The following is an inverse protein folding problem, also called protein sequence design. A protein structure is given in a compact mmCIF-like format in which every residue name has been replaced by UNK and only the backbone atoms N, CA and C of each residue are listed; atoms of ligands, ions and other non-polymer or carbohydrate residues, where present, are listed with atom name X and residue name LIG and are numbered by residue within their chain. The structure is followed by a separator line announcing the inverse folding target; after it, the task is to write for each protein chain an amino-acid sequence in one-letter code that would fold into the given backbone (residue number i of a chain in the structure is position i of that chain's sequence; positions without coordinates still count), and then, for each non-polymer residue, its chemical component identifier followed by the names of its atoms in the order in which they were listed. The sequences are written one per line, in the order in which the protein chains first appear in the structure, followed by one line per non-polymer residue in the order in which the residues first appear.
data_IF_843763077403
#
_entry.id   IF_843763077403
#
_cell.length_a   1.000
_cell.length_b   1.000
_cell.length_c   1.000
_cell.angle_alpha   90.00
_cell.angle_beta   90.00
_cell.angle_gamma   90.00
#
_symmetry.space_group_name_H-M   'P 1'
#
loop_
_entity.id
_entity.type
_entity.pdbx_description
1 polymer ?
#
# COMPACT_ATOMS: atom_id res chain seq x y z
N UNK A 1 -11.91 15.68 13.12
CA UNK A 1 -11.75 14.81 12.23
C UNK A 1 -10.66 13.38 13.18
N UNK A 2 -11.83 12.22 12.57
CA UNK A 2 -11.22 11.08 13.48
C UNK A 2 -9.97 10.30 13.21
N UNK A 3 -10.01 9.97 11.60
CA UNK A 3 -9.29 9.40 10.89
C UNK A 3 -9.58 9.81 9.36
N UNK A 4 -8.03 9.32 8.50
CA UNK A 4 -8.83 9.97 7.01
C UNK A 4 -7.59 9.42 6.09
N UNK A 5 -7.64 8.69 4.51
CA UNK A 5 -6.99 8.06 4.07
C UNK A 5 -6.91 8.56 2.68
N UNK A 6 -5.52 8.79 1.87
CA UNK A 6 -5.48 9.15 0.32
C UNK A 6 -5.23 7.90 -0.32
N UNK A 7 -6.07 8.10 -1.19
CA UNK A 7 -5.86 6.93 -2.83
C UNK A 7 -5.10 8.09 -3.69
N UNK A 8 -4.64 7.31 -4.88
CA UNK A 8 -4.33 7.96 -5.98
C UNK A 8 -5.15 6.75 -6.71
N UNK A 9 -6.06 7.25 -7.72
CA UNK A 9 -6.60 6.70 -9.05
C UNK A 9 -5.50 6.60 -10.08
N UNK A 10 -4.90 5.12 -10.90
CA UNK A 10 -4.69 5.58 -12.06
C UNK A 10 -4.42 3.91 -12.44
N UNK A 11 -5.63 3.77 -13.17
CA UNK A 11 -6.18 2.91 -13.79
C UNK A 11 -4.84 1.84 -14.63
N UNK A 12 -4.92 0.78 -14.34
CA UNK A 12 -5.72 -0.16 -13.77
C UNK A 12 -5.93 -0.42 -12.60
N UNK A 13 -5.55 0.58 -11.89
CA UNK A 13 -5.30 0.22 -9.98
C UNK A 13 -5.12 1.34 -9.07
N UNK A 14 -5.07 1.57 -7.93
CA UNK A 14 -4.91 2.71 -7.20
C UNK A 14 -3.62 2.42 -6.58
N UNK A 15 -2.97 3.46 -5.62
CA UNK A 15 -2.61 3.59 -4.56
C UNK A 15 -2.67 4.00 -3.61
N UNK A 16 -2.56 3.00 -2.52
CA UNK A 16 -2.57 4.12 -1.31
C UNK A 16 -1.69 4.86 -0.65
N UNK A 17 -1.59 6.10 -0.43
CA UNK A 17 -0.59 7.19 -0.61
C UNK A 17 -0.29 7.76 1.03
N UNK A 18 -1.61 8.16 1.65
CA UNK A 18 -1.39 8.54 2.87
C UNK A 18 -2.56 7.93 4.01
N UNK A 19 -2.65 8.02 5.27
CA UNK A 19 -3.50 7.47 5.67
C UNK A 19 -2.69 8.80 7.54
N UNK A 20 -3.89 9.03 7.91
CA UNK A 20 -3.80 10.14 9.64
C UNK A 20 -4.96 8.77 10.64
N UNK A 21 -4.54 8.83 11.27
CA UNK A 21 -5.30 8.45 12.83
C UNK A 21 -5.16 9.35 13.95
N UNK A 22 -6.40 10.40 14.11
CA UNK A 22 -5.53 10.59 15.50
C UNK A 22 -6.15 9.53 16.30
N UNK A 23 -5.75 9.75 18.06
CA UNK A 23 -6.16 8.59 19.40
C UNK A 23 -7.73 7.94 19.43
N UNK A 24 -8.71 8.59 19.02
CA UNK A 24 -9.47 8.28 18.67
C UNK A 24 -10.02 7.05 17.35
N UNK A 25 -9.65 7.48 16.52
CA UNK A 25 -9.58 6.86 15.48
C UNK A 25 -8.79 5.37 15.74
N UNK A 26 -7.78 5.89 16.18
CA UNK A 26 -6.69 4.49 16.96
C UNK A 26 -7.83 3.45 17.67
N UNK A 27 -8.58 4.22 18.98
CA UNK A 27 -8.95 3.31 19.62
C UNK A 27 -10.29 2.77 19.08
N UNK A 28 -11.05 2.97 17.70
CA UNK A 28 -12.29 2.66 17.38
C UNK A 28 -11.53 1.77 16.29
N UNK A 29 -10.23 1.92 15.92
CA UNK A 29 -9.48 0.98 14.40
C UNK A 29 -10.31 1.76 13.43
N UNK A 30 -10.64 2.71 13.01
CA UNK A 30 -11.14 3.30 12.43
C UNK A 30 -10.45 3.65 10.86
N UNK A 31 -9.41 2.78 10.57
CA UNK A 31 -8.27 3.07 9.64
C UNK A 31 -8.90 1.25 8.67
N UNK A 32 -9.12 0.06 9.83
CA UNK A 32 -9.57 -0.98 9.45
C UNK A 32 -11.20 -0.45 8.01
N UNK A 33 -11.79 0.33 8.78
CA UNK A 33 -12.82 0.70 8.21
C UNK A 33 -12.88 1.57 7.27
N UNK A 34 -11.98 2.14 7.20
CA UNK A 34 -12.25 3.09 5.77
C UNK A 34 -11.33 2.53 4.69
N UNK A 35 -10.33 1.78 5.50
CA UNK A 35 -9.56 0.74 4.50
C UNK A 35 -10.64 -0.26 3.28
N UNK A 36 -11.14 -0.92 4.55
CA UNK A 36 -12.31 -2.20 3.51
C UNK A 36 -13.57 -1.54 2.93
N UNK A 37 -13.79 -0.21 3.26
CA UNK A 37 -14.53 0.86 2.14
C UNK A 37 -13.69 1.13 0.94
N UNK A 38 -12.82 1.63 0.81
CA UNK A 38 -12.11 2.23 -0.19
C UNK A 38 -11.62 0.73 -0.89
N UNK A 39 -11.46 -0.22 -0.47
CA UNK A 39 -11.47 -1.75 -1.31
C UNK A 39 -12.72 -1.60 -2.39
N UNK A 40 -13.52 -1.86 -1.52
CA UNK A 40 -15.89 -1.70 -1.82
C UNK A 40 -15.99 -1.22 -3.17
N UNK A 41 -15.35 0.43 -2.88
CA UNK A 41 -15.61 1.68 -3.77
C UNK A 41 -14.76 1.52 -4.74
N UNK A 42 -13.60 1.33 -4.46
CA UNK A 42 -12.39 0.83 -6.11
C UNK A 42 -12.42 -0.11 -6.52
N UNK A 43 -13.19 -1.11 -6.40
CA UNK A 43 -13.79 -2.35 -7.16
C UNK A 43 -14.84 -2.07 -8.05
N UNK A 44 -15.56 -1.33 -7.35
CA UNK A 44 -17.17 -1.18 -7.55
C UNK A 44 -17.14 -0.10 -8.80
N UNK A 45 -15.89 0.78 -8.72
CA UNK A 45 -15.33 1.78 -10.17
C UNK A 45 -14.21 1.31 -11.43
N UNK A 46 -14.28 -0.19 -10.99
CA UNK A 46 -13.56 -0.97 -12.30
C UNK A 46 -12.06 -1.23 -12.07
N UNK A 47 -11.14 -0.80 -10.81
CA UNK A 47 -9.95 -0.83 -10.27
C UNK A 47 -9.68 -2.42 -10.32
N UNK A 48 -8.85 -3.20 -10.72
CA UNK A 48 -8.03 -4.43 -10.60
C UNK A 48 -7.30 -4.67 -9.53
N UNK A 49 -6.75 -3.27 -8.65
CA UNK A 49 -5.59 -3.83 -7.57
C UNK A 49 -5.67 -2.52 -6.56
N UNK A 50 -5.44 -2.66 -5.55
CA UNK A 50 -5.30 -1.29 -4.56
C UNK A 50 -3.93 -1.67 -4.14
N UNK A 51 -2.48 -1.24 -4.15
CA UNK A 51 -0.83 -0.81 -4.15
C UNK A 51 -0.80 -0.50 -2.58
N UNK A 52 -0.62 -1.18 -1.62
CA UNK A 52 -0.87 -0.31 -0.20
C UNK A 52 0.68 -0.10 -0.10
N UNK A 53 1.78 -0.14 -0.81
CA UNK A 53 3.37 0.57 -0.98
C UNK A 53 3.95 -0.58 -0.29
N UNK A 54 5.40 0.04 0.30
CA UNK A 54 5.94 -0.38 0.94
C UNK A 54 6.13 -1.54 2.18
N UNK A 55 5.70 -2.83 2.66
CA UNK A 55 5.69 -3.27 3.90
C UNK A 55 7.38 -3.30 4.32
N UNK A 56 7.64 -2.69 5.87
CA UNK A 56 8.61 -2.43 6.69
C UNK A 56 8.00 -3.32 7.94
N UNK A 57 8.67 -4.07 8.10
CA UNK A 57 8.21 -4.83 9.82
C UNK A 57 9.60 -4.34 10.34
N UNK A 58 10.27 -3.71 10.22
CA UNK A 58 11.60 -3.25 11.19
C UNK A 58 11.04 -1.73 11.78
N UNK A 59 11.46 -1.22 10.93
CA UNK A 59 10.74 0.45 11.02
C UNK A 59 9.72 0.61 11.43
N UNK A 60 8.56 -0.05 10.99
CA UNK A 60 6.87 0.31 11.14
C UNK A 60 6.44 -1.27 11.35
N UNK A 61 6.76 -1.96 12.37
CA UNK A 61 5.94 -3.54 12.17
C UNK A 61 4.37 -3.33 12.31
N UNK A 62 3.74 -2.12 13.12
CA UNK A 62 2.45 -2.11 12.65
C UNK A 62 1.39 -1.84 11.75
N UNK A 63 2.40 -1.14 11.23
CA UNK A 63 1.86 -0.16 9.63
C UNK A 63 1.88 -1.95 8.70
N UNK A 64 3.06 -2.46 9.03
CA UNK A 64 3.09 -3.57 8.09
C UNK A 64 2.08 -4.68 8.30
N UNK A 65 1.78 -4.46 9.51
CA UNK A 65 1.10 -5.99 10.05
C UNK A 65 -0.32 -5.38 9.57
N UNK A 66 -0.66 -3.84 9.38
CA UNK A 66 -1.79 -3.62 9.43
C UNK A 66 -2.06 -4.20 7.21
N UNK A 67 -0.96 -3.49 6.71
CA UNK A 67 -0.88 -4.13 5.43
C UNK A 67 -1.01 -5.34 4.77
N UNK A 68 -0.30 -6.03 6.08
CA UNK A 68 -0.11 -7.70 5.88
C UNK A 68 -1.73 -8.28 6.42
N UNK A 69 -2.25 -8.07 7.12
CA UNK A 69 -4.12 -8.29 7.30
C UNK A 69 -5.10 -8.03 6.81
N UNK A 70 -4.98 -7.59 5.86
CA UNK A 70 -5.73 -6.90 4.58
C UNK A 70 -5.99 -8.24 3.62
N UNK A 71 -5.16 -9.24 3.63
CA UNK A 71 -5.14 -10.11 2.80
C UNK A 71 -4.24 -9.40 1.18
N UNK A 72 -3.48 -8.43 1.31
CA UNK A 72 -2.73 -8.18 0.45
C UNK A 72 -1.63 -9.22 0.08
N UNK A 73 -1.24 -9.07 -0.85
CA UNK A 73 -0.12 -10.22 -2.04
C UNK A 73 1.41 -9.22 -1.16
N UNK A 74 2.27 -9.60 -0.58
CA UNK A 74 3.60 -9.25 -0.23
C UNK A 74 4.19 -9.88 -1.40
N UNK A 75 4.99 -9.07 -2.45
CA UNK A 75 5.89 -9.10 -3.34
C UNK A 75 7.45 -8.56 -3.27
N UNK A 76 8.30 -9.06 -3.47
CA UNK A 76 9.54 -8.67 -3.95
C UNK A 76 9.75 -7.53 -5.00
N UNK A 77 9.75 -5.94 -4.76
CA UNK A 77 10.55 -5.89 -6.28
C UNK A 77 11.69 -5.65 -6.13
N UNK A 78 12.20 -5.89 -7.82
CA UNK A 78 13.14 -5.07 -8.25
C UNK A 78 14.13 -4.09 -7.10
N UNK A 79 15.62 -4.12 -7.30
CA UNK A 79 15.94 -3.13 -6.51
C UNK A 79 16.31 -1.84 -8.13
N UNK A 80 16.47 -0.57 -6.91
CA UNK A 80 16.59 0.49 -7.72
C UNK A 80 18.22 0.31 -8.41
N UNK A 81 18.82 -0.01 -9.31
CA UNK A 81 19.78 -0.36 -9.68
C UNK A 81 20.56 1.02 -10.67
N UNK A 82 21.83 1.37 -10.56
CA UNK A 82 22.59 1.79 -12.12
C UNK A 82 23.03 0.96 -12.75
N UNK A 83 22.48 0.33 -14.03
CA UNK A 83 22.98 -0.48 -14.84
C UNK A 83 24.13 0.53 -15.34
N UNK A 84 25.48 -0.41 -15.51
CA UNK A 84 26.22 0.11 -16.61
C UNK A 84 26.77 -0.64 -17.54
N UNK A 85 26.50 -0.24 -18.71
CA UNK A 85 26.79 -1.49 -19.17
C UNK A 85 28.07 -1.84 -19.66
N UNK A 86 29.36 -1.01 -19.67
CA UNK A 86 30.02 -1.61 -20.23
C UNK A 86 30.76 -1.98 -18.41
N UNK A 87 30.13 -2.81 -17.44
CA UNK A 87 30.42 -3.98 -16.59
C UNK A 87 29.13 -4.57 -16.19
N UNK A 88 28.11 -4.61 -17.05
CA UNK A 88 27.40 -6.00 -16.82
C UNK A 88 27.24 -6.58 -18.00
N UNK A 89 27.91 -7.83 -18.14
CA UNK A 89 27.52 -8.73 -19.17
C UNK A 89 26.25 -9.28 -18.98
N UNK A 90 25.40 -9.27 -20.76
CA UNK A 90 23.99 -9.72 -20.37
C UNK A 90 24.45 -10.67 -20.47
N UNK A 91 23.72 -11.65 -19.70
CA UNK A 91 23.72 -13.03 -19.08
C UNK A 91 22.64 -12.88 -20.14
N UNK A 92 22.75 -13.71 -21.39
CA UNK A 92 21.68 -14.45 -22.25
C UNK A 92 21.24 -16.08 -21.47
#
# INVERSE_FOLDING_TARGET
RIAAMLFLTHKPWASYHIGWSGEEGRRRNAHGLILWRAITDLAAEGLAALDLGTVDTEAAPGLARFKIGTGARVAPLGPTLLVLPALTRRRC
#
